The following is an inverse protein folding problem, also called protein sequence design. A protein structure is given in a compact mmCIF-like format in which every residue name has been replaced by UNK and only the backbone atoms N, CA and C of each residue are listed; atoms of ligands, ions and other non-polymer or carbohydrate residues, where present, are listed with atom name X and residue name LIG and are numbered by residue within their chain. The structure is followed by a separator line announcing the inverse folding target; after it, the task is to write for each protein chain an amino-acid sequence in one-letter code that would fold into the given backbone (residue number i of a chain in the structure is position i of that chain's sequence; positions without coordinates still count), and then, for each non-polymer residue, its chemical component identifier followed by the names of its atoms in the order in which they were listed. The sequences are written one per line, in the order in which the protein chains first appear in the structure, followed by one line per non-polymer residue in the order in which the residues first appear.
data_IF_570430063988
#
_entry.id   IF_570430063988
#
_cell.length_a   1.000
_cell.length_b   1.000
_cell.length_c   1.000
_cell.angle_alpha   90.00
_cell.angle_beta   90.00
_cell.angle_gamma   90.00
#
_symmetry.space_group_name_H-M   'P 1'
#
loop_
_entity.id
_entity.type
_entity.pdbx_description
1 polymer ?
#
# COMPACT_ATOMS: atom_id res chain seq x y z
N UNK A 1 31.80 -12.68 -8.15
CA UNK A 1 30.37 -12.54 -7.60
C UNK A 1 29.08 -13.02 -7.91
N UNK A 2 29.37 -14.35 -8.25
CA UNK A 2 27.98 -15.00 -8.40
C UNK A 2 27.94 -15.54 -7.05
N UNK A 3 28.78 -16.43 -6.52
CA UNK A 3 28.33 -17.58 -5.60
C UNK A 3 27.89 -16.32 -3.74
N UNK A 4 28.22 -15.48 -3.82
CA UNK A 4 27.95 -14.34 -3.04
C UNK A 4 26.57 -13.91 -3.14
N UNK A 5 26.21 -14.04 -4.52
CA UNK A 5 24.80 -13.50 -5.04
C UNK A 5 23.50 -14.74 -4.88
N UNK A 6 23.95 -15.29 -4.83
CA UNK A 6 22.65 -16.80 -4.34
C UNK A 6 22.11 -16.89 -3.30
N UNK A 7 22.61 -15.75 -2.17
CA UNK A 7 21.97 -15.71 -1.35
C UNK A 7 20.89 -14.80 -1.06
N UNK A 8 20.80 -14.11 -1.70
CA UNK A 8 19.63 -12.80 -2.57
C UNK A 8 19.61 -11.65 -1.07
N UNK A 9 20.93 -11.60 -0.65
CA UNK A 9 21.07 -10.86 0.84
C UNK A 9 21.28 -9.47 0.00
N UNK A 10 19.90 -8.47 1.09
CA UNK A 10 19.88 -7.38 0.45
C UNK A 10 21.70 -6.65 0.51
N UNK A 11 21.37 -4.76 -0.24
CA UNK A 11 22.45 -4.28 -0.90
C UNK A 11 23.73 -4.20 0.26
N UNK A 12 23.28 -3.81 1.67
CA UNK A 12 24.28 -3.57 2.57
C UNK A 12 25.24 -4.82 3.17
N UNK A 13 24.43 -6.14 2.48
CA UNK A 13 25.19 -7.25 3.64
C UNK A 13 26.10 -7.84 2.57
N UNK A 14 25.34 -7.72 0.99
CA UNK A 14 26.25 -7.76 -0.09
C UNK A 14 27.53 -7.08 -0.33
N UNK A 15 27.72 -5.91 -0.10
CA UNK A 15 28.54 -5.18 -0.31
C UNK A 15 29.76 -5.70 0.91
N UNK A 16 28.97 -5.89 2.55
CA UNK A 16 30.14 -6.41 3.24
C UNK A 16 30.61 -7.69 3.28
N UNK A 17 29.83 -8.62 2.63
CA UNK A 17 30.41 -9.70 2.52
C UNK A 17 31.81 -9.79 0.82
N UNK A 18 31.04 -8.75 -0.40
CA UNK A 18 32.28 -8.28 -1.01
C UNK A 18 33.27 -8.00 -0.57
N UNK A 19 33.39 -6.75 -0.16
CA UNK A 19 34.66 -6.25 0.75
C UNK A 19 35.57 -7.24 1.63
N UNK A 20 34.96 -8.18 1.97
CA UNK A 20 35.64 -9.70 2.91
C UNK A 20 36.28 -10.45 1.69
N UNK A 21 36.63 -10.64 1.02
CA UNK A 21 36.74 -11.60 -0.22
C UNK A 21 37.42 -10.99 -1.17
N UNK A 22 36.91 -9.77 -1.55
CA UNK A 22 37.28 -8.91 -2.58
C UNK A 22 37.90 -7.76 -2.21
N UNK A 23 39.32 -7.12 -2.91
CA UNK A 23 40.14 -5.95 -2.37
C UNK A 23 40.81 -5.44 -4.22
N UNK A 24 39.66 -4.98 -5.00
CA UNK A 24 40.03 -3.70 -5.65
C UNK A 24 39.03 -2.80 -6.44
N UNK A 25 39.44 -1.42 -6.92
CA UNK A 25 38.70 -0.70 -6.99
C UNK A 25 37.54 -0.92 -7.67
N UNK A 26 36.29 -0.14 -7.43
CA UNK A 26 34.82 -0.36 -8.01
C UNK A 26 34.02 -1.99 -7.43
N UNK A 27 34.73 -2.56 -6.34
CA UNK A 27 33.51 -3.85 -6.43
C UNK A 27 32.85 -3.38 -5.83
N UNK A 28 32.28 -2.59 -5.56
CA UNK A 28 30.73 -2.12 -4.63
C UNK A 28 29.94 -1.56 -5.98
N UNK A 29 30.50 -0.95 -7.41
CA UNK A 29 29.75 -0.88 -8.57
C UNK A 29 29.47 -1.95 -9.16
N UNK A 30 30.04 -2.79 -9.36
CA UNK A 30 29.77 -4.53 -9.49
C UNK A 30 28.68 -4.88 -9.16
N UNK A 31 28.51 -5.05 -7.75
CA UNK A 31 27.66 -5.65 -6.83
C UNK A 31 26.60 -4.66 -6.95
N UNK A 32 26.55 -3.33 -6.71
CA UNK A 32 25.11 -2.70 -7.27
C UNK A 32 24.26 -2.96 -9.12
N UNK A 33 25.11 -3.35 -9.93
CA UNK A 33 24.82 -3.75 -11.28
C UNK A 33 24.72 -5.07 -10.82
N UNK A 34 25.10 -6.02 -10.25
CA UNK A 34 24.33 -7.05 -10.28
C UNK A 34 22.93 -7.60 -9.30
N UNK A 35 22.90 -6.48 -8.52
CA UNK A 35 21.48 -6.78 -7.35
C UNK A 35 20.69 -6.03 -8.41
N UNK A 36 20.38 -4.93 -9.17
CA UNK A 36 19.78 -3.89 -9.80
C UNK A 36 19.50 -4.76 -11.05
N UNK A 37 20.00 -5.74 -11.86
CA UNK A 37 19.43 -7.00 -12.96
C UNK A 37 19.03 -8.05 -12.13
N UNK A 38 19.08 -7.91 -11.10
CA UNK A 38 18.54 -9.32 -10.19
C UNK A 38 16.86 -9.50 -10.07
N UNK A 39 16.11 -10.14 -10.64
CA UNK A 39 14.91 -10.06 -10.46
C UNK A 39 14.32 -10.86 -9.35
N UNK A 40 14.68 -11.53 -8.73
CA UNK A 40 14.78 -11.76 -7.26
C UNK A 40 14.63 -10.95 -6.44
N UNK A 41 15.94 -10.11 -6.55
CA UNK A 41 16.30 -9.07 -5.56
C UNK A 41 15.46 -7.84 -5.76
N UNK A 42 14.60 -7.76 -6.88
CA UNK A 42 13.82 -6.88 -7.11
C UNK A 42 12.30 -7.10 -6.01
N UNK A 43 11.95 -8.43 -6.28
CA UNK A 43 10.71 -8.74 -5.63
C UNK A 43 10.79 -8.49 -4.40
N UNK A 44 11.67 -9.18 -3.46
CA UNK A 44 11.98 -8.69 -1.95
C UNK A 44 12.37 -7.40 -1.83
N UNK A 45 12.92 -6.12 -2.55
CA UNK A 45 13.49 -4.99 -2.19
C UNK A 45 11.96 -4.41 -1.42
N UNK A 46 12.25 -3.83 -0.22
CA UNK A 46 11.41 -2.73 0.55
C UNK A 46 10.74 -2.26 -0.84
N UNK A 47 9.28 -2.24 -0.80
CA UNK A 47 8.22 -1.29 -1.50
C UNK A 47 8.64 0.99 -1.06
N UNK A 48 8.20 1.54 -2.06
CA UNK A 48 8.21 3.02 -1.35
C UNK A 48 7.45 2.97 -0.22
N UNK A 49 7.56 3.70 0.74
CA UNK A 49 7.04 3.81 1.79
C UNK A 49 5.44 4.46 1.73
N UNK A 50 4.63 4.08 2.58
CA UNK A 50 3.17 4.50 2.19
C UNK A 50 2.83 5.75 1.88
N UNK A 51 2.26 6.20 1.31
CA UNK A 51 1.63 7.62 1.34
C UNK A 51 1.55 8.08 2.83
N UNK A 52 1.91 9.80 3.31
CA UNK A 52 1.16 9.89 4.30
C UNK A 52 -0.34 9.74 4.68
N UNK A 53 -0.74 9.71 5.59
CA UNK A 53 -2.13 10.01 6.20
C UNK A 53 -2.72 10.77 5.13
N UNK A 54 -3.57 11.34 4.72
CA UNK A 54 -3.78 12.60 4.47
C UNK A 54 -4.66 13.55 5.11
N UNK A 55 -4.99 14.16 5.91
CA UNK A 55 -5.72 14.33 7.22
C UNK A 55 -6.64 15.97 6.64
N UNK A 56 -7.73 15.13 6.48
CA UNK A 56 -8.70 15.89 5.94
C UNK A 56 -9.12 17.26 6.72
N UNK A 57 -9.62 18.13 5.89
CA UNK A 57 -9.95 19.66 6.08
C UNK A 57 -11.61 19.24 7.44
N UNK A 58 -10.99 20.39 8.37
CA UNK A 58 -11.78 20.21 9.22
C UNK A 58 -13.27 20.69 8.85
N UNK A 59 -14.32 19.97 8.56
CA UNK A 59 -15.66 20.39 8.06
C UNK A 59 -16.21 21.36 9.00
N UNK A 60 -16.88 22.04 8.55
CA UNK A 60 -17.67 23.24 9.08
C UNK A 60 -19.30 23.03 9.78
N UNK A 61 -19.83 22.09 8.69
CA UNK A 61 -21.38 22.11 9.09
C UNK A 61 -21.96 20.53 9.12
N UNK A 62 -22.95 20.26 9.67
CA UNK A 62 -23.28 19.35 9.57
C UNK A 62 -23.79 18.98 8.22
N UNK A 63 -23.57 17.47 7.52
CA UNK A 63 -23.75 17.00 6.52
C UNK A 63 -23.28 17.30 5.46
N UNK A 64 -22.17 18.00 5.45
CA UNK A 64 -21.10 18.31 4.61
C UNK A 64 -20.14 18.00 3.83
N UNK A 65 -20.47 16.70 4.47
CA UNK A 65 -19.46 15.36 3.76
C UNK A 65 -20.34 14.15 4.35
N UNK A 66 -20.66 12.79 3.61
CA UNK A 66 -21.07 11.61 3.73
C UNK A 66 -20.40 10.67 3.31
N UNK A 67 -20.30 10.09 4.24
CA UNK A 67 -19.37 8.32 4.36
C UNK A 67 -20.48 7.24 4.03
N UNK A 68 -20.54 6.96 3.08
CA UNK A 68 -21.35 5.59 2.72
C UNK A 68 -20.89 4.52 2.89
N UNK A 69 -21.87 3.26 2.68
CA UNK A 69 -20.93 2.21 2.71
C UNK A 69 -22.15 0.90 2.34
N UNK A 70 -22.10 -0.29 1.75
CA UNK A 70 -23.65 -1.19 2.02
C UNK A 70 -22.85 -2.64 3.22
N UNK A 71 -23.77 -3.10 3.89
CA UNK A 71 -23.54 -3.81 4.74
C UNK A 71 -24.54 -4.87 4.32
N UNK A 72 -23.62 -5.93 3.74
CA UNK A 72 -24.88 -7.12 4.04
C UNK A 72 -24.85 -8.18 4.98
N UNK A 73 -26.22 -8.40 5.23
CA UNK A 73 -26.13 -9.78 6.58
C UNK A 73 -27.44 -10.56 5.45
N UNK A 74 -27.13 -11.32 5.79
CA UNK A 74 -28.08 -12.47 4.74
C UNK A 74 -29.24 -13.03 5.46
N UNK A 75 -30.70 -12.45 4.51
CA UNK A 75 -30.77 -12.08 3.68
C UNK A 75 -30.66 -10.77 3.13
N UNK A 76 -30.49 -9.77 4.00
CA UNK A 76 -30.68 -8.32 3.90
C UNK A 76 -29.50 -7.59 3.88
N UNK A 77 -29.79 -6.30 3.30
CA UNK A 77 -28.86 -5.26 3.21
C UNK A 77 -29.51 -3.80 3.24
N UNK A 78 -28.35 -3.21 3.89
CA UNK A 78 -28.11 -1.85 4.75
C UNK A 78 -27.52 -0.91 4.29
N UNK A 79 -28.11 0.09 3.45
CA UNK A 79 -27.05 1.41 3.58
C UNK A 79 -26.89 2.10 4.78
N UNK A 80 -25.55 2.27 4.99
CA UNK A 80 -25.30 3.19 6.17
C UNK A 80 -24.65 4.20 5.79
N UNK A 81 -24.93 5.22 6.15
CA UNK A 81 -24.50 6.65 5.85
C UNK A 81 -24.51 7.27 7.22
N UNK A 82 -22.85 7.96 7.48
CA UNK A 82 -22.50 8.87 8.33
C UNK A 82 -22.27 9.74 8.26
N UNK A 83 -22.61 10.83 8.51
CA UNK A 83 -22.33 12.61 8.50
C UNK A 83 -21.18 12.42 9.08
N UNK A 84 -19.85 12.59 8.25
CA UNK A 84 -18.62 13.17 9.29
C UNK A 84 -18.09 13.97 9.88
N UNK A 85 -19.29 15.29 10.30
CA UNK A 85 -18.97 16.38 11.05
C UNK A 85 -19.45 16.00 12.18
N UNK A 86 -21.12 15.66 12.43
CA UNK A 86 -21.57 15.21 13.83
C UNK A 86 -21.46 14.04 13.90
N UNK A 87 -21.01 12.72 13.07
CA UNK A 87 -20.89 11.39 13.50
C UNK A 87 -21.99 10.66 13.67
N UNK A 88 -22.97 11.03 12.67
CA UNK A 88 -24.38 10.89 13.08
C UNK A 88 -24.86 10.16 12.03
N UNK A 89 -25.62 8.60 12.26
CA UNK A 89 -25.32 7.00 11.45
C UNK A 89 -26.76 7.40 11.33
N UNK A 90 -27.33 6.79 10.06
CA UNK A 90 -28.58 6.28 9.54
C UNK A 90 -28.24 5.36 8.22
N UNK A 91 -29.21 4.35 9.05
CA UNK A 91 -29.21 3.04 8.77
C UNK A 91 -30.42 2.91 7.47
N UNK A 92 -30.78 2.58 6.22
CA UNK A 92 -31.31 1.86 5.42
C UNK A 92 -31.42 0.76 5.15
N UNK A 93 -32.45 -0.12 5.17
CA UNK A 93 -32.87 -1.19 4.42
C UNK A 93 -33.09 -1.02 3.09
N UNK A 94 -31.79 -1.96 2.40
CA UNK A 94 -31.98 -1.96 0.99
C UNK A 94 -33.13 -2.98 0.64
N UNK A 95 -33.63 -2.69 -0.22
CA UNK A 95 -34.77 -4.13 -1.05
C UNK A 95 -33.70 -4.14 -2.79
N UNK A 96 -32.71 -3.35 -3.21
CA UNK A 96 -32.10 -3.67 -4.34
C UNK A 96 -30.84 -2.98 -4.15
N UNK A 97 -29.52 -3.43 -4.60
CA UNK A 97 -28.19 -2.68 -4.79
C UNK A 97 -28.16 -1.75 -6.00
N UNK A 98 -29.04 -1.42 -6.91
CA UNK A 98 -29.47 -1.03 -8.60
C UNK A 98 -29.76 0.13 -7.81
N UNK A 99 -29.45 1.77 -8.11
CA UNK A 99 -29.76 2.71 -8.49
C UNK A 99 -30.46 2.39 -9.81
N UNK A 100 -31.80 3.29 -9.85
CA UNK A 100 -33.10 3.37 -10.61
C UNK A 100 -32.89 5.20 -11.30
N UNK A 101 -31.74 5.40 -11.96
CA UNK A 101 -31.58 6.24 -12.49
C UNK A 101 -32.62 6.28 -14.00
N UNK A 102 -33.54 7.04 -13.51
CA UNK A 102 -34.74 7.13 -14.97
C UNK A 102 -33.94 8.07 -16.18
N UNK A 103 -33.62 7.96 -17.25
CA UNK A 103 -33.58 9.01 -18.40
C UNK A 103 -34.81 9.64 -18.90
#
# INVERSE_FOLDING_TARGET
MDLIHKSHMGMVKYKQRGREVFFWPSVDAEIEQKVQNCQVCATVQKGQPQEPLNYKNFLRFPFSEIAANILGFQPQRFLITVDMYSTFIQVSKLNSLRSNCGD
#
